data_IF_878742503728
#
_entry.id   IF_878742503728
#
_cell.length_a   1.000
_cell.length_b   1.000
_cell.length_c   1.000
_cell.angle_alpha   90.00
_cell.angle_beta   90.00
_cell.angle_gamma   90.00
#
_symmetry.space_group_name_H-M   'P 1'
#
loop_
_entity.id
_entity.type
_entity.pdbx_description
1 polymer ?
#
# COMPACT_ATOMS: atom_id res chain seq x y z
N UNK A 1 -2.34 -34.66 -21.96
CA UNK A 1 -2.83 -35.58 -22.22
C UNK A 1 -2.08 -36.65 -21.37
N UNK A 2 -2.70 -37.30 -20.83
CA UNK A 2 -2.23 -38.16 -19.95
C UNK A 2 -2.23 -39.76 -20.87
N UNK A 3 -2.14 -40.59 -20.21
CA UNK A 3 -1.89 -42.18 -21.09
C UNK A 3 -3.52 -42.85 -21.24
N UNK A 4 -4.20 -42.24 -20.04
CA UNK A 4 -5.73 -42.71 -20.01
C UNK A 4 -6.77 -41.27 -20.96
N UNK A 5 -6.15 -40.92 -21.45
CA UNK A 5 -6.87 -39.76 -22.56
C UNK A 5 -6.90 -38.05 -21.47
N UNK A 6 -7.64 -37.68 -22.44
CA UNK A 6 -7.66 -35.56 -21.88
C UNK A 6 -7.97 -35.91 -20.37
N UNK A 7 -7.50 -35.13 -19.22
CA UNK A 7 -7.68 -34.18 -18.06
C UNK A 7 -7.94 -32.77 -18.08
N UNK A 8 -8.98 -32.88 -17.17
CA UNK A 8 -9.09 -31.03 -17.29
C UNK A 8 -8.30 -31.01 -15.48
N UNK A 9 -7.93 -29.77 -15.63
CA UNK A 9 -6.97 -29.34 -14.38
C UNK A 9 -7.41 -27.86 -14.02
N UNK A 10 -7.55 -27.35 -12.82
CA UNK A 10 -8.18 -26.82 -12.17
C UNK A 10 -6.81 -25.70 -12.63
N UNK A 11 -6.95 -24.19 -13.02
CA UNK A 11 -5.86 -22.96 -13.28
C UNK A 11 -7.06 -21.90 -12.77
N UNK A 12 -7.14 -21.10 -11.85
CA UNK A 12 -7.73 -20.09 -11.65
C UNK A 12 -6.91 -18.96 -12.37
N UNK A 13 -5.92 -18.62 -12.28
CA UNK A 13 -4.99 -17.30 -13.22
C UNK A 13 -4.57 -18.13 -14.39
N UNK A 14 -3.21 -18.49 -14.43
CA UNK A 14 -3.23 -18.44 -16.52
C UNK A 14 -3.24 -19.98 -16.44
N UNK A 15 -3.16 -20.37 -17.65
CA UNK A 15 -3.26 -21.98 -18.04
C UNK A 15 -2.32 -22.55 -17.93
N UNK A 16 -0.95 -22.09 -16.96
CA UNK A 16 0.31 -22.71 -16.99
C UNK A 16 0.72 -23.11 -15.47
N UNK A 17 -0.78 -22.03 -14.69
CA UNK A 17 -0.60 -22.37 -13.93
C UNK A 17 -1.37 -23.04 -12.73
N UNK A 18 -1.59 -23.99 -12.13
CA UNK A 18 -2.10 -25.27 -12.19
C UNK A 18 -2.53 -25.01 -10.54
N UNK A 19 -3.67 -25.42 -10.40
CA UNK A 19 -3.71 -25.06 -8.73
C UNK A 19 -3.40 -26.34 -7.94
N UNK A 20 -2.59 -26.34 -6.63
CA UNK A 20 -2.29 -27.25 -5.67
C UNK A 20 -3.68 -27.54 -4.91
N UNK A 21 -3.67 -28.97 -5.20
CA UNK A 21 -4.87 -29.32 -3.83
C UNK A 21 -4.84 -29.44 -2.57
N UNK A 22 -4.82 -28.57 -1.67
CA UNK A 22 -4.64 -28.48 0.41
C UNK A 22 -5.63 -29.53 0.50
N UNK A 23 -6.34 -30.05 0.29
CA UNK A 23 -7.00 -31.30 0.50
C UNK A 23 -5.93 -32.38 0.48
N UNK A 24 -5.34 -32.64 -0.11
CA UNK A 24 -4.09 -33.85 -0.01
C UNK A 24 -3.10 -33.87 1.11
N UNK A 25 -3.32 -34.16 2.29
CA UNK A 25 -2.42 -34.09 3.61
C UNK A 25 -0.80 -34.12 3.14
N UNK A 26 -0.11 -35.33 2.01
CA UNK A 26 1.06 -35.33 1.71
C UNK A 26 1.38 -34.26 1.58
N UNK A 27 0.60 -33.49 0.13
CA UNK A 27 1.27 -31.84 -0.52
C UNK A 27 1.57 -31.06 0.60
N UNK A 28 0.60 -30.83 1.41
CA UNK A 28 0.54 -30.22 3.25
C UNK A 28 1.36 -30.17 3.70
N UNK A 29 2.06 -31.80 3.90
CA UNK A 29 3.38 -31.68 4.53
C UNK A 29 4.29 -31.45 3.83
N UNK A 30 4.85 -31.43 2.26
CA UNK A 30 5.59 -30.82 1.62
C UNK A 30 5.80 -29.18 1.18
N UNK A 31 4.76 -28.70 1.62
CA UNK A 31 4.54 -27.53 1.68
C UNK A 31 5.12 -27.07 3.18
N UNK A 32 4.49 -27.56 4.10
CA UNK A 32 5.78 -27.19 5.52
C UNK A 32 7.20 -27.53 5.43
N UNK A 33 7.80 -28.42 4.28
CA UNK A 33 8.97 -28.89 4.43
C UNK A 33 9.82 -27.60 3.32
N UNK A 34 8.91 -27.16 2.16
CA UNK A 34 9.38 -26.10 1.90
C UNK A 34 10.02 -24.95 2.26
N UNK A 35 8.61 -24.48 3.53
CA UNK A 35 8.65 -23.10 4.25
C UNK A 35 9.50 -23.28 4.86
N UNK A 36 9.98 -24.68 6.01
CA UNK A 36 11.33 -24.72 6.51
C UNK A 36 12.09 -24.63 6.19
N UNK A 37 12.65 -25.20 4.80
CA UNK A 37 13.79 -24.81 3.56
C UNK A 37 13.96 -23.64 3.63
N UNK A 38 13.32 -23.05 3.42
CA UNK A 38 13.45 -21.13 3.10
C UNK A 38 13.64 -20.57 4.65
N UNK A 39 13.32 -21.37 5.88
CA UNK A 39 13.60 -20.93 7.01
C UNK A 39 15.26 -21.06 7.22
N UNK A 40 15.51 -22.55 6.87
CA UNK A 40 17.11 -22.65 7.39
C UNK A 40 18.05 -21.87 6.55
N UNK A 41 17.72 -21.22 4.72
CA UNK A 41 18.17 -20.43 4.37
C UNK A 41 18.12 -19.03 4.94
N UNK A 42 17.86 -18.54 5.91
CA UNK A 42 17.43 -17.42 6.62
C UNK A 42 16.29 -16.56 6.11
N UNK A 43 15.55 -16.97 5.02
CA UNK A 43 14.44 -16.44 4.66
C UNK A 43 13.62 -16.12 6.28
N UNK A 44 12.58 -14.65 6.10
CA UNK A 44 12.05 -14.43 7.63
C UNK A 44 10.68 -13.73 7.28
N UNK A 45 10.33 -13.59 5.94
CA UNK A 45 8.88 -12.78 5.27
C UNK A 45 8.77 -13.66 4.35
N UNK A 46 7.43 -14.26 4.28
CA UNK A 46 6.82 -14.91 3.35
C UNK A 46 5.61 -14.38 3.19
N UNK A 47 5.21 -13.77 1.26
CA UNK A 47 4.42 -13.71 1.31
C UNK A 47 3.41 -14.90 0.74
N UNK A 48 2.42 -15.14 1.14
CA UNK A 48 1.38 -15.80 0.53
C UNK A 48 0.84 -15.62 -0.81
N UNK A 49 1.18 -15.56 -1.62
CA UNK A 49 0.04 -14.87 -2.95
C UNK A 49 -0.98 -16.15 -3.04
N UNK A 50 -1.82 -14.84 -3.68
CA UNK A 50 -3.19 -15.97 -4.29
C UNK A 50 -3.42 -17.09 -2.77
N UNK A 51 -3.68 -16.77 -1.46
CA UNK A 51 -3.93 -17.51 -0.44
C UNK A 51 -5.49 -17.29 -0.30
N UNK A 52 -6.36 -16.74 -0.82
CA UNK A 52 -7.84 -16.66 -0.41
C UNK A 52 -8.25 -18.20 -1.99
N UNK A 53 -7.51 -18.38 -2.67
CA UNK A 53 -7.92 -19.71 -3.56
C UNK A 53 -7.20 -20.92 -3.31
N UNK A 54 -6.88 -20.99 -2.18
CA UNK A 54 -5.89 -22.28 -1.76
C UNK A 54 -6.81 -23.44 -1.79
N UNK A 55 -8.46 -23.09 -0.88
CA UNK A 55 -9.35 -24.48 -0.97
C UNK A 55 -10.22 -24.08 -1.67
N UNK A 56 -10.46 -25.37 -2.35
CA UNK A 56 -11.59 -25.65 -3.35
C UNK A 56 -12.89 -26.38 -2.55
N UNK A 57 -14.23 -26.51 -2.36
CA UNK A 57 -15.52 -26.90 -2.65
C UNK A 57 -16.26 -26.49 -3.44
N UNK A 58 -16.95 -27.40 -4.11
CA UNK A 58 -18.02 -27.64 -4.97
C UNK A 58 -19.58 -26.67 -4.47
N UNK A 59 -19.83 -25.79 -5.04
CA UNK A 59 -21.10 -25.65 -4.37
C UNK A 59 -20.86 -24.37 -3.59
N UNK A 60 -19.73 -23.62 -3.79
CA UNK A 60 -19.05 -22.35 -3.40
C UNK A 60 -18.32 -21.91 -4.17
N UNK A 61 -18.01 -20.35 -3.92
CA UNK A 61 -17.37 -19.78 -5.03
C UNK A 61 -15.65 -19.89 -4.77
N UNK A 62 -15.02 -21.05 -4.08
CA UNK A 62 -13.80 -21.57 -3.95
C UNK A 62 -13.03 -20.35 -3.68
N UNK A 63 -13.21 -19.40 -2.84
CA UNK A 63 -12.32 -18.22 -2.19
C UNK A 63 -12.68 -17.71 -1.00
N UNK A 64 -11.53 -17.63 -0.26
CA UNK A 64 -11.77 -17.01 1.14
C UNK A 64 -12.79 -18.02 1.98
N UNK A 65 -12.30 -19.10 2.30
CA UNK A 65 -13.07 -20.53 2.64
C UNK A 65 -12.75 -20.16 4.31
N UNK A 66 -13.49 -21.32 4.87
CA UNK A 66 -12.31 -21.18 6.17
C UNK A 66 -11.59 -22.27 6.08
N UNK A 67 -11.36 -23.09 5.72
CA UNK A 67 -10.00 -23.68 5.28
C UNK A 67 -8.64 -23.03 5.03
N UNK A 68 -8.82 -22.15 4.17
CA UNK A 68 -7.97 -20.99 3.81
C UNK A 68 -7.38 -20.35 5.56
N UNK A 69 -8.27 -20.31 6.21
CA UNK A 69 -7.61 -19.57 7.83
C UNK A 69 -6.73 -20.43 8.55
N UNK A 70 -7.36 -21.86 8.24
CA UNK A 70 -7.07 -22.55 9.18
C UNK A 70 -5.27 -23.03 8.66
N UNK A 71 -5.47 -22.59 7.65
CA UNK A 71 -4.05 -22.93 6.65
C UNK A 71 -2.98 -21.91 6.88
N UNK A 72 -3.61 -20.61 6.78
CA UNK A 72 -2.54 -19.59 7.39
C UNK A 72 -2.39 -19.42 9.20
N UNK A 73 -3.11 -19.90 9.67
CA UNK A 73 -3.00 -20.31 11.12
C UNK A 73 -1.90 -21.19 11.23
N UNK A 74 -2.00 -22.29 10.49
CA UNK A 74 -1.20 -23.89 10.99
C UNK A 74 -0.09 -23.17 10.41
N UNK A 75 0.67 -22.41 9.12
CA UNK A 75 1.84 -22.02 8.83
C UNK A 75 2.33 -20.73 9.77
N UNK A 76 1.76 -19.93 9.76
CA UNK A 76 1.83 -19.00 11.50
C UNK A 76 2.84 -19.76 12.27
N UNK A 77 1.41 -21.16 12.87
CA UNK A 77 2.19 -21.05 13.67
C UNK A 77 3.47 -22.32 13.77
N UNK A 78 4.06 -22.53 12.44
CA UNK A 78 4.70 -23.96 12.54
C UNK A 78 6.11 -22.73 12.41
N UNK A 79 6.27 -21.28 11.68
CA UNK A 79 7.03 -20.63 11.45
C UNK A 79 7.24 -20.13 12.25
N UNK A 80 6.55 -19.48 13.56
CA UNK A 80 6.71 -18.47 14.55
C UNK A 80 7.62 -19.98 15.89
N UNK A 81 7.16 -21.45 15.72
CA UNK A 81 7.97 -22.13 16.70
C UNK A 81 9.25 -22.24 16.15
N UNK A 82 9.47 -22.25 14.77
CA UNK A 82 11.21 -22.42 14.46
C UNK A 82 11.55 -21.06 14.43
N UNK A 83 11.15 -20.22 14.08
CA UNK A 83 11.69 -18.48 14.05
C UNK A 83 10.96 -17.70 14.79
N UNK A 84 10.84 -17.11 15.52
CA UNK A 84 9.98 -16.06 16.72
C UNK A 84 9.89 -14.70 15.84
N UNK A 85 10.63 -14.56 14.90
CA UNK A 85 10.94 -13.26 14.09
C UNK A 85 10.44 -13.17 12.62
N UNK A 86 9.94 -14.71 12.24
CA UNK A 86 9.52 -14.58 10.89
C UNK A 86 8.15 -14.37 10.66
N UNK A 87 7.76 -13.10 9.66
CA UNK A 87 6.33 -13.04 9.47
C UNK A 87 5.99 -13.59 8.47
N UNK A 88 4.18 -13.47 8.31
CA UNK A 88 3.64 -13.78 6.85
C UNK A 88 2.73 -12.59 6.73
N UNK A 89 2.69 -12.39 5.71
CA UNK A 89 1.79 -11.30 4.66
C UNK A 89 0.88 -11.91 4.17
N UNK A 90 -0.04 -12.04 4.13
CA UNK A 90 -0.91 -12.43 2.90
C UNK A 90 -1.73 -11.28 2.16
N UNK A 91 -1.53 -12.02 0.89
CA UNK A 91 -1.75 -11.27 0.04
C UNK A 91 -3.06 -11.57 -1.12
N UNK A 92 -4.06 -10.54 -0.59
CA UNK A 92 -5.73 -10.98 -0.98
C UNK A 92 -6.27 -9.51 -1.74
N UNK A 93 -6.28 -9.33 -2.76
CA UNK A 93 -7.02 -8.35 -3.85
C UNK A 93 -8.56 -8.62 -3.32
N UNK A 94 -8.88 -8.42 -2.40
CA UNK A 94 -10.74 -8.54 -1.84
C UNK A 94 -11.04 -7.28 -1.37
N UNK A 95 -12.24 -7.10 -0.77
CA UNK A 95 -12.68 -6.15 -0.35
C UNK A 95 -12.30 -6.56 0.90
N UNK A 96 -12.54 -5.39 1.68
CA UNK A 96 -11.85 -4.76 2.90
C UNK A 96 -12.44 -5.65 4.18
N UNK A 97 -13.35 -6.03 4.24
CA UNK A 97 -13.89 -6.65 5.60
C UNK A 97 -12.85 -8.15 4.94
N UNK A 98 -13.39 -8.90 3.92
CA UNK A 98 -12.36 -9.66 3.64
C UNK A 98 -10.98 -10.06 4.00
N UNK A 99 -10.26 -8.76 3.78
CA UNK A 99 -8.92 -8.82 3.60
C UNK A 99 -8.50 -8.59 4.97
N UNK A 100 -9.31 -8.18 6.27
CA UNK A 100 -9.30 -8.18 7.43
C UNK A 100 -9.28 -9.10 8.37
N UNK A 101 -10.31 -9.99 7.69
CA UNK A 101 -10.15 -11.66 8.39
C UNK A 101 -9.06 -12.37 8.36
N UNK A 102 -7.94 -12.24 7.63
CA UNK A 102 -6.72 -12.67 7.46
C UNK A 102 -5.83 -12.36 8.50
N UNK A 103 -6.56 -11.38 9.45
CA UNK A 103 -5.89 -11.12 10.93
C UNK A 103 -6.13 -12.12 11.90
N UNK A 104 -7.29 -12.94 11.53
CA UNK A 104 -7.33 -13.94 12.77
C UNK A 104 -7.94 -13.07 14.04
N UNK A 105 -7.80 -13.88 15.17
CA UNK A 105 -7.70 -13.12 16.50
C UNK A 105 -6.06 -12.83 16.57
N UNK A 106 -5.47 -12.07 15.70
CA UNK A 106 -4.23 -12.10 15.59
C UNK A 106 -3.09 -12.96 15.70
N UNK A 107 -3.79 -14.65 15.37
CA UNK A 107 -2.81 -15.55 15.24
C UNK A 107 -3.06 -16.12 13.64
N UNK A 108 -3.16 -15.15 12.49
CA UNK A 108 -3.08 -15.70 10.83
C UNK A 108 -2.14 -14.64 10.31
N UNK A 109 -2.19 -14.03 9.48
CA UNK A 109 -0.96 -13.13 9.05
C UNK A 109 -0.85 -12.54 10.14
N UNK A 110 0.92 -11.56 10.03
CA UNK A 110 1.03 -10.61 10.78
C UNK A 110 0.91 -9.83 9.82
N UNK A 111 1.08 -9.65 8.84
CA UNK A 111 0.46 -8.68 7.89
C UNK A 111 -0.05 -9.07 7.14
N UNK A 112 -1.04 -7.86 6.36
CA UNK A 112 -2.24 -7.77 5.09
C UNK A 112 -1.61 -6.73 4.73
N UNK A 113 -1.81 -7.10 2.84
CA UNK A 113 -1.43 -5.66 2.03
C UNK A 113 -2.72 -5.19 1.77
N UNK A 114 -2.54 -3.87 1.90
CA UNK A 114 -3.84 -2.79 1.97
C UNK A 114 -3.58 -2.39 0.65
N UNK A 115 -4.68 -3.35 0.24
CA UNK A 115 -5.07 -2.77 -1.14
C UNK A 115 -6.16 -2.02 -1.80
N UNK A 116 -7.12 -1.48 -0.61
CA UNK A 116 -7.92 -0.33 -1.17
C UNK A 116 -6.76 1.23 -0.86
N UNK A 117 -5.83 0.80 -0.85
CA UNK A 117 -4.97 2.00 -0.17
C UNK A 117 -4.81 2.69 -1.81
N UNK A 118 -4.07 1.97 -2.23
CA UNK A 118 -3.63 2.59 -4.09
C UNK A 118 -4.58 3.40 -4.91
N UNK A 119 -6.14 3.07 -4.87
CA UNK A 119 -6.95 3.57 -5.82
C UNK A 119 -7.34 4.43 -5.23
N UNK A 120 -7.90 4.32 -3.80
CA UNK A 120 -8.21 5.71 -3.18
C UNK A 120 -7.38 6.74 -3.09
N UNK A 121 -5.91 7.00 -2.80
CA UNK A 121 -5.05 7.71 -3.10
C UNK A 121 -5.00 8.29 -4.22
N UNK A 122 -4.65 7.39 -5.60
CA UNK A 122 -5.06 7.79 -6.72
C UNK A 122 -5.93 8.81 -7.22
N UNK A 123 -6.92 8.33 -6.50
CA UNK A 123 -8.47 9.23 -6.65
C UNK A 123 -8.15 10.64 -5.99
N UNK A 124 -7.89 10.80 -5.00
CA UNK A 124 -7.71 11.66 -3.75
C UNK A 124 -6.58 12.29 -5.04
N UNK A 125 -5.67 12.30 -5.41
CA UNK A 125 -4.88 13.21 -5.57
C UNK A 125 -4.85 13.72 -7.01
N UNK A 126 -5.61 13.19 -7.59
CA UNK A 126 -6.24 13.43 -9.24
C UNK A 126 -7.14 13.91 -9.10
N UNK A 127 -8.05 14.16 -8.09
CA UNK A 127 -9.33 15.06 -8.20
C UNK A 127 -9.39 15.88 -7.45
N UNK A 128 -8.18 15.91 -6.45
CA UNK A 128 -8.13 16.89 -4.82
C UNK A 128 -8.89 16.64 -4.18
N UNK A 129 -9.75 15.25 -3.54
CA UNK A 129 -11.11 14.80 -3.02
C UNK A 129 -10.11 13.82 -1.99
N UNK A 130 -10.22 13.85 -0.67
CA UNK A 130 -9.82 13.33 0.40
C UNK A 130 -11.12 12.61 0.84
N UNK A 131 -12.44 12.39 1.05
CA UNK A 131 -13.51 12.12 1.60
C UNK A 131 -13.80 10.44 1.83
N UNK A 132 -13.34 10.06 0.30
CA UNK A 132 -13.21 8.48 0.65
C UNK A 132 -12.40 8.10 1.01
N UNK A 133 -11.45 8.11 1.40
CA UNK A 133 -9.98 8.16 1.93
C UNK A 133 -9.64 8.43 2.87
N UNK A 134 -10.47 9.33 3.69
CA UNK A 134 -10.73 9.77 5.30
C UNK A 134 -11.68 8.49 5.47
N UNK A 135 -13.08 8.48 4.95
CA UNK A 135 -14.00 7.38 5.54
C UNK A 135 -13.92 6.15 5.38
N UNK A 136 -12.85 5.66 4.29
CA UNK A 136 -12.10 4.18 4.31
C UNK A 136 -11.63 4.25 5.82
N UNK A 137 -10.46 4.83 5.65
CA UNK A 137 -9.38 4.77 6.81
C UNK A 137 -9.96 4.78 8.13
N UNK A 138 -11.15 5.71 8.29
CA UNK A 138 -11.67 5.84 9.95
C UNK A 138 -12.19 4.64 10.00
N UNK A 139 -12.76 3.30 9.11
CA UNK A 139 -13.31 2.53 9.47
C UNK A 139 -12.26 1.15 9.20
N UNK A 140 -10.86 1.26 8.97
CA UNK A 140 -10.16 0.56 9.46
C UNK A 140 -9.88 0.21 11.25
N UNK A 141 -10.15 -1.01 11.61
CA UNK A 141 -9.75 -1.24 12.81
C UNK A 141 -8.25 -0.75 13.28
N UNK A 142 -7.62 0.01 14.27
CA UNK A 142 -6.25 -0.01 14.48
C UNK A 142 -5.66 -2.02 14.24
N UNK A 143 -4.67 -1.51 13.83
CA UNK A 143 -3.99 -3.40 13.94
C UNK A 143 -3.59 -3.99 15.37
N UNK A 144 -4.14 -5.00 15.57
CA UNK A 144 -3.65 -5.85 16.54
C UNK A 144 -1.79 -5.93 16.75
N UNK A 145 -1.59 -5.85 18.63
CA UNK A 145 -0.46 -5.72 18.95
C UNK A 145 0.67 -7.01 18.23
N UNK A 146 1.06 -7.06 17.26
CA UNK A 146 2.23 -7.86 17.01
C UNK A 146 1.18 -8.31 15.13
N UNK A 147 0.57 -7.50 14.82
CA UNK A 147 -0.39 -7.36 13.25
C UNK A 147 0.55 -6.18 12.42
N UNK A 148 -0.32 -6.00 11.41
CA UNK A 148 0.41 -4.47 10.57
C UNK A 148 -0.15 -4.66 9.55
N UNK A 149 -0.53 -3.67 9.00
CA UNK A 149 -1.00 -3.02 7.59
C UNK A 149 -0.06 -3.27 6.72
N UNK A 150 0.25 -3.56 5.68
CA UNK A 150 1.36 -4.04 5.07
C UNK A 150 0.85 -2.69 3.71
N UNK A 151 1.19 -1.51 3.83
CA UNK A 151 0.70 -0.17 2.90
C UNK A 151 1.86 -0.25 1.76
N UNK A 152 0.77 -0.15 0.43
CA UNK A 152 1.89 0.10 -0.27
C UNK A 152 0.72 1.06 -1.48
N UNK A 153 1.37 1.71 -2.71
CA UNK A 153 0.49 2.78 -3.58
C UNK A 153 0.77 1.96 -5.03
N UNK A 154 1.91 1.55 -5.09
CA UNK A 154 2.55 0.73 -6.85
C UNK A 154 2.80 -0.64 -5.99
N UNK A 155 2.50 -1.73 -7.23
CA UNK A 155 3.23 -2.98 -7.28
C UNK A 155 3.95 -3.21 -9.11
N UNK A 156 4.33 -4.84 -8.93
CA UNK A 156 4.28 -5.29 -9.76
C UNK A 156 3.20 -5.96 -10.93
N UNK A 157 2.11 -5.69 -10.12
CA UNK A 157 0.70 -5.70 -11.13
C UNK A 157 0.15 -4.05 -10.89
N UNK A 158 -0.88 -3.94 -12.08
CA UNK A 158 -1.40 -2.63 -11.57
C UNK A 158 -1.64 -2.13 -10.63
N UNK A 159 -3.37 -0.98 -10.59
CA UNK A 159 -3.95 -0.64 -9.82
C UNK A 159 -5.44 -1.03 -9.22
N UNK A 160 -5.13 -2.05 -8.92
CA UNK A 160 -6.75 -2.96 -8.74
C UNK A 160 -8.16 -2.27 -8.43
N UNK A 161 -8.74 -2.45 -9.23
CA UNK A 161 -10.31 -1.72 -8.91
C UNK A 161 -11.41 -2.25 -8.40
N UNK A 162 -10.98 -3.72 -7.97
CA UNK A 162 -11.81 -4.43 -6.90
C UNK A 162 -11.73 -3.82 -5.56
N UNK A 163 -10.63 -3.37 -4.67
CA UNK A 163 -10.79 -2.95 -3.62
C UNK A 163 -11.63 -1.57 -3.32
N UNK A 164 -11.07 -1.16 -4.69
CA UNK A 164 -12.48 0.16 -4.25
C UNK A 164 -13.47 0.18 -5.11
N UNK A 165 -14.33 -0.94 -4.73
CA UNK A 165 -16.13 -0.99 -4.63
C UNK A 165 -16.45 -0.75 -3.72
N UNK A 166 -17.58 -0.19 -3.32
CA UNK A 166 -17.85 0.31 -2.60
C UNK A 166 -17.55 1.47 -1.68
N UNK A 167 -16.77 1.92 -1.85
CA UNK A 167 -15.86 2.95 -1.74
C UNK A 167 -15.99 4.25 -2.24
N UNK A 168 -15.57 4.18 -3.79
CA UNK A 168 -15.82 4.97 -4.55
C UNK A 168 -16.79 4.31 -5.55
N UNK A 169 -17.65 5.50 -6.03
CA UNK A 169 -19.06 5.06 -6.70
C UNK A 169 -18.70 4.66 -8.42
N UNK A 170 -19.48 4.36 -8.65
CA UNK A 170 -19.34 3.63 -10.54
C UNK A 170 -18.82 4.86 -11.13
N UNK A 171 -19.17 5.85 -11.49
CA UNK A 171 -18.59 7.23 -11.87
C UNK A 171 -17.35 7.35 -11.58
N UNK A 172 -16.88 7.83 -10.35
CA UNK A 172 -16.00 8.49 -9.91
C UNK A 172 -14.69 7.49 -9.95
N UNK A 173 -15.12 5.88 -10.31
CA UNK A 173 -14.30 4.60 -10.57
C UNK A 173 -14.39 4.99 -12.29
N UNK A 174 -14.92 5.51 -13.32
CA UNK A 174 -14.61 5.33 -14.37
C UNK A 174 -14.01 6.41 -14.84
N UNK A 175 -14.30 7.60 -14.17
CA UNK A 175 -13.56 8.76 -14.38
C UNK A 175 -12.20 8.65 -14.23
N UNK A 176 -12.08 8.14 -12.72
CA UNK A 176 -10.65 7.50 -12.52
C UNK A 176 -9.68 7.18 -13.98
N UNK A 177 -10.22 5.85 -14.40
CA UNK A 177 -9.89 4.98 -15.11
C UNK A 177 -9.74 5.80 -16.24
N UNK A 178 -10.83 6.40 -16.83
CA UNK A 178 -10.62 7.58 -17.90
C UNK A 178 -9.05 8.47 -18.23
N UNK A 179 -9.11 9.01 -17.12
CA UNK A 179 -7.96 9.75 -16.97
C UNK A 179 -6.47 8.85 -16.24
N UNK A 180 -6.53 8.24 -16.13
CA UNK A 180 -5.70 7.28 -16.17
C UNK A 180 -5.42 6.62 -17.41
N UNK A 181 -5.95 6.14 -18.71
CA UNK A 181 -6.24 6.16 -20.04
C UNK A 181 -5.43 7.84 -20.64
N UNK A 182 -6.39 8.36 -20.53
CA UNK A 182 -5.30 9.97 -20.64
C UNK A 182 -4.05 10.52 -20.05
N UNK A 183 -3.48 9.73 -19.60
CA UNK A 183 -2.22 9.60 -18.87
C UNK A 183 -1.17 8.48 -19.57
N UNK A 184 -1.71 8.17 -20.45
CA UNK A 184 -0.81 6.70 -21.34
C UNK A 184 -1.20 5.06 -20.29
N UNK A 185 -1.94 5.35 -19.60
CA UNK A 185 -2.23 4.05 -18.94
C UNK A 185 -3.24 3.15 -19.81
N UNK A 186 -2.52 1.77 -19.12
CA UNK A 186 -3.49 0.39 -20.02
C UNK A 186 -4.68 0.02 -19.01
N UNK A 187 -5.72 -0.71 -19.59
CA UNK A 187 -6.54 -1.09 -18.51
C UNK A 187 -7.12 -2.42 -18.68
N UNK A 188 -6.34 -3.35 -18.14
CA UNK A 188 -7.02 -5.13 -17.78
C UNK A 188 -8.43 -5.08 -17.50
N UNK A 189 -8.68 -5.99 -18.82
CA UNK A 189 -10.51 -6.10 -18.15
C UNK A 189 -10.31 -7.52 -17.62
N UNK A 190 -11.61 -7.64 -16.47
CA UNK A 190 -12.15 -8.72 -16.53
C UNK A 190 -13.80 -9.36 -17.23
N UNK A 191 -13.98 -10.36 -16.96
CA UNK A 191 -14.78 -11.26 -18.03
C UNK A 191 -16.50 -11.02 -16.96
N UNK A 192 -17.70 -10.55 -17.01
CA UNK A 192 -18.47 -10.82 -15.98
C UNK A 192 -19.53 -12.00 -16.48
N UNK A 193 -19.85 -12.58 -14.90
CA UNK A 193 -20.82 -13.82 -15.65
C UNK A 193 -22.23 -13.03 -16.08
N UNK A 194 -22.50 -13.62 -17.62
CA UNK A 194 -23.51 -13.13 -18.32
C UNK A 194 -23.14 -12.15 -19.12
N UNK A 195 -21.99 -12.10 -19.38
CA UNK A 195 -21.73 -11.48 -20.73
C UNK A 195 -21.00 -9.88 -20.51
N UNK A 196 -19.85 -9.58 -21.06
CA UNK A 196 -19.67 -8.27 -21.15
C UNK A 196 -18.06 -8.36 -20.31
N UNK A 197 -17.64 -6.83 -20.14
CA UNK A 197 -16.72 -6.94 -19.48
C UNK A 197 -16.70 -5.78 -18.39
N UNK A 198 -15.53 -5.59 -17.19
CA UNK A 198 -15.31 -4.28 -16.75
C UNK A 198 -13.83 -4.43 -16.31
N UNK A 199 -13.36 -2.89 -16.01
CA UNK A 199 -12.41 -3.08 -15.39
C UNK A 199 -12.26 -3.30 -14.15
N UNK A 200 -10.53 -4.03 -14.46
CA UNK A 200 -10.22 -4.98 -13.82
C UNK A 200 -8.83 -4.52 -12.21
N UNK A 201 -7.88 -3.68 -13.69
CA UNK A 201 -6.90 -3.24 -12.90
C UNK A 201 -6.60 -2.13 -14.38
N UNK A 202 -6.03 -1.31 -13.49
CA UNK A 202 -5.20 0.15 -14.44
C UNK A 202 -3.66 -0.35 -14.28
N UNK A 203 -3.18 0.02 -15.21
CA UNK A 203 -1.66 -0.48 -15.94
C UNK A 203 -1.03 0.82 -16.01
N UNK A 204 -0.48 1.18 -14.89
CA UNK A 204 0.56 2.32 -15.78
C UNK A 204 1.36 2.74 -14.59
N UNK A 205 2.50 2.88 -14.89
CA UNK A 205 3.46 3.75 -13.74
C UNK A 205 3.31 4.39 -12.45
N UNK A 206 3.55 4.84 -11.53
CA UNK A 206 2.77 5.63 -10.60
C UNK A 206 3.22 6.98 -10.76
N UNK A 207 4.54 6.84 -10.89
CA UNK A 207 5.21 8.49 -11.83
C UNK A 207 4.06 9.04 -12.45
N UNK A 208 4.15 8.59 -13.81
CA UNK A 208 3.34 8.77 -14.86
C UNK A 208 1.19 9.23 -13.99
N UNK A 209 1.15 7.88 -13.47
CA UNK A 209 -0.05 8.46 -12.57
C UNK A 209 -0.72 9.74 -12.09
N UNK A 210 1.03 9.91 -11.40
CA UNK A 210 0.41 11.33 -10.61
C UNK A 210 0.87 12.54 -11.69
N UNK A 211 1.78 12.11 -12.72
CA UNK A 211 1.80 13.32 -13.27
C UNK A 211 3.22 14.17 -13.04
N UNK A 212 2.96 14.54 -11.77
CA UNK A 212 4.17 15.55 -11.41
C UNK A 212 5.03 15.17 -9.78
N UNK A 213 5.93 15.47 -9.73
CA UNK A 213 6.73 15.08 -8.85
C UNK A 213 6.21 15.39 -7.15
N UNK A 214 5.60 16.47 -6.99
CA UNK A 214 4.60 17.13 -5.82
C UNK A 214 3.72 16.10 -5.65
N UNK A 215 2.58 15.91 -6.32
CA UNK A 215 1.80 14.74 -6.36
C UNK A 215 2.40 13.55 -5.96
N UNK A 216 3.72 13.01 -6.41
CA UNK A 216 4.09 11.83 -6.42
C UNK A 216 5.19 11.65 -5.33
N UNK A 217 5.54 12.83 -4.56
CA UNK A 217 5.81 12.78 -3.15
C UNK A 217 4.98 12.83 -2.32
N UNK A 218 3.66 13.64 -2.23
CA UNK A 218 2.77 13.54 -1.53
C UNK A 218 2.12 12.67 -1.29
N UNK A 219 1.92 11.60 -2.53
CA UNK A 219 1.30 10.31 -1.95
C UNK A 219 2.49 9.35 -1.17
N UNK A 220 3.72 9.48 -1.70
CA UNK A 220 4.49 8.50 -0.50
C UNK A 220 4.92 9.04 1.06
N UNK A 221 4.66 10.43 0.98
CA UNK A 221 4.73 11.15 2.29
C UNK A 221 3.40 10.61 3.39
N UNK A 222 2.53 10.18 2.59
CA UNK A 222 1.01 9.91 2.96
C UNK A 222 1.30 8.24 3.37
N UNK A 223 1.61 7.75 2.51
CA UNK A 223 2.44 6.71 2.49
C UNK A 223 2.74 6.28 3.70
N UNK A 224 4.31 6.73 4.20
CA UNK A 224 5.31 7.28 5.18
C UNK A 224 4.70 7.63 6.05
N UNK A 225 3.62 7.85 6.90
CA UNK A 225 2.96 8.74 7.21
C UNK A 225 1.30 7.82 8.13
N UNK A 226 1.31 6.54 7.45
CA UNK A 226 0.32 5.65 7.73
C UNK A 226 0.67 4.24 8.86
N UNK A 227 -0.85 4.43 9.83
CA UNK A 227 -0.65 3.03 10.11
C UNK A 227 0.03 1.86 9.76
N UNK A 228 0.79 0.99 9.95
CA UNK A 228 1.56 0.03 8.99
C UNK A 228 3.02 -0.08 9.04
N UNK A 229 3.38 -0.61 7.95
CA UNK A 229 4.34 -0.86 7.27
C UNK A 229 4.53 0.11 5.43
N UNK A 230 5.14 0.64 5.33
CA UNK A 230 4.90 0.72 3.61
C UNK A 230 6.19 0.27 3.26
N UNK A 231 5.69 -0.40 2.20
CA UNK A 231 6.39 -0.69 0.93
C UNK A 231 6.51 0.17 -0.25
N UNK A 232 7.74 -0.23 -0.59
CA UNK A 232 8.36 0.70 -1.71
C UNK A 232 8.45 -0.33 -2.98
N UNK A 233 7.54 -0.45 -4.33
CA UNK A 233 8.23 -0.36 -5.69
C UNK A 233 9.57 0.36 -5.89
N UNK A 234 10.11 -0.32 -6.54
CA UNK A 234 11.62 0.23 -7.20
C UNK A 234 11.25 0.64 -7.74
N UNK A 235 10.22 0.67 -9.08
CA UNK A 235 10.05 1.99 -9.86
C UNK A 235 9.52 3.55 -9.20
N UNK A 236 9.15 3.18 -7.95
CA UNK A 236 8.67 4.31 -7.28
C UNK A 236 9.67 5.11 -6.71
N UNK A 237 10.58 4.63 -6.36
CA UNK A 237 11.92 4.71 -5.84
C UNK A 237 12.70 5.68 -7.06
N UNK A 238 12.63 4.90 -8.23
CA UNK A 238 13.40 5.56 -9.03
C UNK A 238 12.63 6.58 -9.55
N UNK A 239 11.30 6.73 -9.65
CA UNK A 239 10.75 7.57 -10.51
C UNK A 239 10.63 6.92 -11.63
N UNK A 240 10.16 5.88 -12.03
CA UNK A 240 10.35 5.37 -13.54
C UNK A 240 8.82 5.46 -14.11
N UNK A 241 9.40 5.63 -15.45
CA UNK A 241 8.15 6.23 -15.91
C UNK A 241 7.78 5.33 -16.52
N UNK A 242 6.46 5.01 -17.92
CA UNK A 242 5.55 3.92 -18.49
C UNK A 242 6.49 3.52 -19.77
N UNK A 243 6.87 1.82 -19.24
CA UNK A 243 7.49 1.51 -20.61
C UNK A 243 6.76 0.65 -21.84
N UNK A 244 5.85 1.53 -23.01
CA UNK A 244 5.28 1.67 -23.45
C UNK A 244 5.85 0.04 -24.73
N UNK A 245 7.20 0.52 -24.97
CA UNK A 245 7.67 -0.73 -25.83
C UNK A 245 7.46 -2.01 -25.61
N UNK A 246 8.09 -1.61 -23.63
CA UNK A 246 7.94 -3.30 -23.44
C UNK A 246 6.47 -3.48 -23.61
N UNK A 247 5.63 -3.12 -23.08
CA UNK A 247 4.04 -3.37 -23.19
C UNK A 247 3.37 -3.84 -24.39
N UNK A 248 4.02 -3.02 -25.70
CA UNK A 248 3.11 -3.65 -26.82
C UNK A 248 4.41 -4.72 -27.43
N UNK A 249 5.78 -4.68 -27.10
CA UNK A 249 6.17 -6.01 -27.53
C UNK A 249 6.12 -7.38 -26.98
N UNK A 250 6.00 -7.01 -25.49
CA UNK A 250 5.63 -8.57 -25.02
C UNK A 250 3.72 -8.36 -24.95
N UNK A 251 3.16 -8.04 -25.27
CA UNK A 251 1.46 -7.87 -25.65
C UNK A 251 1.00 -8.64 -24.16
N UNK A 252 1.42 -7.75 -23.06
CA UNK A 252 1.11 -7.48 -21.71
C UNK A 252 0.95 -6.28 -21.07
N UNK A 253 -0.05 -5.56 -20.71
CA UNK A 253 -0.21 -4.27 -20.24
C UNK A 253 0.73 -4.07 -18.96
N UNK A 254 0.47 -5.00 -18.34
CA UNK A 254 1.19 -4.73 -17.08
C UNK A 254 2.51 -4.82 -16.91
N UNK A 255 3.13 -5.18 -18.30
CA UNK A 255 4.59 -4.66 -18.21
C UNK A 255 4.92 -3.24 -18.61
N UNK A 256 4.07 -2.27 -18.76
CA UNK A 256 4.21 -0.61 -18.89
C UNK A 256 4.40 -0.35 -17.46
N UNK A 257 4.61 -0.99 -16.57
CA UNK A 257 5.27 -0.47 -15.05
C UNK A 257 6.51 -1.61 -14.33
N UNK A 258 6.73 -2.22 -15.48
CA UNK A 258 8.20 -3.05 -14.97
C UNK A 258 9.39 -2.83 -16.11
N UNK A 259 9.64 -1.92 -16.16
CA UNK A 259 9.99 -1.29 -16.88
C UNK A 259 11.88 -2.28 -16.30
N UNK A 260 13.01 -2.52 -17.12
CA UNK A 260 14.07 -3.43 -17.37
C UNK A 260 15.21 -2.68 -17.62
N UNK A 261 15.64 -1.66 -16.09
CA UNK A 261 17.02 -0.81 -16.17
C UNK A 261 17.90 -1.73 -16.84
N UNK A 262 18.86 -1.32 -17.76
CA UNK A 262 20.49 -1.61 -17.13
C UNK A 262 21.15 -1.11 -16.41
N UNK A 263 21.93 -1.31 -15.94
CA UNK A 263 22.52 -1.19 -14.39
C UNK A 263 23.56 -0.04 -14.45
N UNK A 264 24.00 0.40 -15.64
CA UNK A 264 25.07 1.56 -16.38
C UNK A 264 24.45 2.53 -16.23
N UNK A 265 23.21 2.27 -17.28
CA UNK A 265 22.54 3.43 -17.88
C UNK A 265 21.82 4.23 -16.40
N UNK A 266 21.27 3.20 -15.47
CA UNK A 266 20.53 3.73 -14.55
C UNK A 266 21.14 4.56 -13.60
N UNK A 267 22.48 3.97 -13.13
CA UNK A 267 23.69 4.28 -12.59
C UNK A 267 23.76 5.88 -12.85
N UNK A 268 24.56 5.61 -14.20
CA UNK A 268 24.56 7.37 -14.76
C UNK A 268 23.65 7.77 -14.68
N UNK A 269 22.04 8.00 -14.39
CA UNK A 269 20.70 8.64 -14.34
C UNK A 269 20.81 8.89 -12.77
N UNK A 270 21.63 8.21 -11.76
CA UNK A 270 21.22 8.38 -10.63
C UNK A 270 22.54 9.27 -10.34
N UNK A 271 23.56 9.73 -10.98
CA UNK A 271 24.87 10.17 -10.71
C UNK A 271 24.72 11.59 -11.21
N UNK A 272 23.93 11.75 -12.08
CA UNK A 272 23.60 13.58 -12.66
C UNK A 272 22.08 13.56 -11.71
N UNK A 273 23.05 15.15 -11.07
CA UNK A 273 22.04 15.48 -9.92
C UNK A 273 20.80 16.04 -10.77
N UNK A 274 20.97 16.35 -12.12
CA UNK A 274 19.70 17.03 -12.56
C UNK A 274 18.51 15.96 -13.34
N UNK A 275 18.88 14.57 -13.26
CA UNK A 275 18.14 13.75 -13.22
C UNK A 275 16.90 13.50 -12.65
N UNK A 276 15.32 13.89 -13.45
CA UNK A 276 14.65 13.42 -11.92
C UNK A 276 14.21 12.12 -11.34
N UNK A 277 14.95 11.19 -11.88
CA UNK A 277 15.38 9.85 -10.96
C UNK A 277 16.25 9.87 -9.98
N UNK A 278 17.18 10.77 -9.94
CA UNK A 278 18.07 11.43 -8.57
C UNK A 278 17.49 11.75 -7.54
N UNK A 279 16.65 13.25 -7.75
CA UNK A 279 15.71 14.15 -7.41
C UNK A 279 15.26 13.71 -6.40
N UNK A 280 13.76 12.50 -7.52
CA UNK A 280 13.12 11.38 -6.54
C UNK A 280 13.53 10.36 -5.28
N UNK A 281 14.62 10.09 -5.68
CA UNK A 281 15.36 8.60 -5.20
C UNK A 281 15.64 9.63 -3.97
N UNK A 282 16.37 10.61 -3.94
CA UNK A 282 17.12 11.68 -2.68
C UNK A 282 15.94 11.88 -2.28
N UNK A 283 14.93 12.90 -2.47
CA UNK A 283 13.50 12.97 -1.96
C UNK A 283 12.87 12.02 -0.65
N UNK A 284 13.02 11.28 -1.67
CA UNK A 284 12.16 9.45 -0.87
C UNK A 284 13.01 8.48 0.27
N UNK A 285 14.66 9.20 -0.06
CA UNK A 285 15.11 8.19 0.67
C UNK A 285 14.53 9.26 2.14
N UNK A 286 15.36 10.68 2.27
CA UNK A 286 15.32 11.90 2.95
C UNK A 286 14.26 11.64 4.09
N UNK A 287 12.78 11.14 3.29
CA UNK A 287 11.66 11.19 3.74
C UNK A 287 11.87 9.61 4.61
N UNK A 288 11.78 8.76 4.48
CA UNK A 288 12.25 7.11 4.67
C UNK A 288 13.36 7.45 6.07
N UNK A 289 14.13 8.12 6.00
CA UNK A 289 14.85 8.43 7.11
C UNK A 289 14.66 8.90 8.01
N UNK A 290 13.89 10.04 7.94
CA UNK A 290 12.82 10.91 8.88
C UNK A 290 12.22 9.82 9.64
N UNK A 291 11.39 9.33 8.44
CA UNK A 291 9.94 8.49 9.11
C UNK A 291 11.10 7.39 9.98
N UNK A 292 11.69 6.81 9.70
CA UNK A 292 13.08 5.92 10.80
C UNK A 292 13.23 6.40 12.34
N UNK A 293 13.33 7.26 12.26
CA UNK A 293 13.64 8.13 13.42
C UNK A 293 12.59 9.02 14.29
N UNK A 294 11.38 8.39 13.69
CA UNK A 294 10.13 8.80 14.97
C UNK A 294 9.75 7.42 15.14
N UNK A 295 9.49 7.27 16.64
CA UNK A 295 8.55 6.24 17.65
C UNK A 295 7.06 6.60 17.32
N UNK A 296 6.17 7.64 17.10
CA UNK A 296 5.57 7.61 16.39
C UNK A 296 4.44 6.99 15.18
N UNK A 297 5.64 6.84 14.24
CA UNK A 297 5.38 5.94 13.06
C UNK A 297 5.45 4.65 12.99
N UNK A 298 5.92 3.72 14.30
CA UNK A 298 5.82 2.40 14.37
C UNK A 298 4.66 1.98 14.20
N UNK A 299 4.54 0.70 13.29
CA UNK A 299 3.22 0.24 12.90
C UNK A 299 1.83 0.22 14.36
N UNK A 300 2.37 0.07 14.93
CA UNK A 300 1.35 -0.35 16.21
C UNK A 300 1.09 0.82 17.11
N UNK A 301 1.82 1.86 16.62
CA UNK A 301 1.45 3.43 17.60
C UNK A 301 0.08 3.86 17.00
N UNK A 302 -0.47 4.38 17.97
CA UNK A 302 -1.33 4.67 17.93
C UNK A 302 -2.08 6.11 16.40
N UNK A 303 -3.16 6.19 15.53
CA UNK A 303 -3.55 6.33 14.59
C UNK A 303 -5.03 7.35 14.97
N UNK A 304 -5.25 8.44 14.68
CA UNK A 304 -6.46 8.94 14.61
C UNK A 304 -6.42 10.05 13.29
N UNK A 305 -7.77 9.72 12.46
CA UNK A 305 -7.94 10.74 11.11
C UNK A 305 -8.65 11.98 11.47
N UNK A 306 -8.14 13.30 11.60
CA UNK A 306 -8.71 14.46 11.36
C UNK A 306 -9.27 14.84 10.00
N UNK A 307 -10.27 15.72 10.57
CA UNK A 307 -11.25 16.27 9.62
C UNK A 307 -10.95 17.80 9.33
N UNK A 308 -10.27 18.14 8.56
CA UNK A 308 -9.72 19.16 7.88
C UNK A 308 -10.60 19.90 6.34
N UNK A 309 -11.50 19.78 6.00
CA UNK A 309 -12.55 19.64 4.44
C UNK A 309 -11.88 17.99 3.82
N UNK A 310 -12.46 18.49 2.84
CA UNK A 310 -12.32 17.75 1.74
C UNK A 310 -10.93 17.65 0.66
N UNK A 311 -9.78 18.64 0.59
CA UNK A 311 -8.51 18.81 0.29
C UNK A 311 -7.72 18.71 1.09
N UNK A 312 -7.41 18.53 2.27
CA UNK A 312 -5.88 18.10 3.20
C UNK A 312 -6.49 16.73 4.11
N UNK A 313 -6.00 15.74 3.98
CA UNK A 313 -5.83 14.64 3.89
C UNK A 313 -4.72 14.48 5.46
N UNK A 314 -5.75 14.51 6.72
CA UNK A 314 -4.69 14.85 7.69
C UNK A 314 -5.05 13.59 9.09
N UNK A 315 -3.76 12.89 9.76
CA UNK A 315 -4.51 11.97 10.47
C UNK A 315 -2.87 12.55 12.11
N UNK A 316 -3.38 12.87 13.02
CA UNK A 316 -2.57 12.20 14.31
C UNK A 316 -2.14 10.78 14.34
N UNK A 317 -0.41 10.68 15.22
CA UNK A 317 0.26 9.60 15.21
C UNK A 317 0.92 9.90 16.49
N UNK A 318 0.62 8.80 17.65
CA UNK A 318 1.19 9.08 18.38
C UNK A 318 1.88 7.48 18.94
N UNK A 319 3.34 7.81 19.77
CA UNK A 319 3.74 6.79 19.91
C UNK A 319 3.27 6.29 21.44
N UNK A 320 4.10 4.78 21.17
CA UNK A 320 3.57 3.70 21.91
C UNK A 320 3.63 4.17 23.72
N UNK A 321 4.42 5.22 23.70
CA UNK A 321 4.81 5.42 25.08
C UNK A 321 4.02 6.64 25.26
N UNK A 322 3.52 7.56 24.86
CA UNK A 322 2.50 8.68 24.34
C UNK A 322 3.51 9.93 24.50
N UNK A 323 4.91 9.87 24.56
CA UNK A 323 6.45 10.73 24.21
C UNK A 323 6.10 11.66 22.77
N UNK A 324 5.77 11.01 21.75
CA UNK A 324 6.04 11.53 20.43
C UNK A 324 4.94 11.45 20.02
N UNK A 325 4.46 12.96 19.33
CA UNK A 325 3.04 12.80 18.84
C UNK A 325 3.20 13.74 17.18
N UNK A 326 3.09 13.15 15.97
CA UNK A 326 3.29 13.86 15.12
C UNK A 326 1.85 14.36 14.79
N UNK A 327 1.79 15.25 13.75
CA UNK A 327 0.37 15.26 13.24
C UNK A 327 0.83 15.87 11.51
N UNK A 328 0.01 14.42 10.73
CA UNK A 328 0.49 14.99 9.12
C UNK A 328 -0.40 15.24 8.44
N UNK A 329 -0.61 16.33 7.71
CA UNK A 329 -1.32 17.36 7.61
C UNK A 329 -1.08 17.28 5.75
N UNK A 330 -1.64 16.78 4.70
CA UNK A 330 -1.18 16.62 3.16
C UNK A 330 -2.22 17.72 2.67
N UNK A 331 -1.89 18.36 1.64
CA UNK A 331 -2.77 18.88 0.92
C UNK A 331 -2.89 18.02 -0.22
N UNK A 332 -3.84 17.63 -0.67
CA UNK A 332 -4.39 16.66 -1.94
C UNK A 332 -4.91 17.42 -3.30
N UNK A 333 -4.86 18.61 -3.08
CA UNK A 333 -5.66 19.33 -4.09
C UNK A 333 -4.45 20.48 -4.91
N UNK A 334 -4.77 20.51 -6.02
CA UNK A 334 -4.24 22.03 -6.91
C UNK A 334 -3.92 23.34 -6.37
N UNK A 335 -4.50 23.62 -5.19
CA UNK A 335 -5.00 24.78 -4.90
C UNK A 335 -4.33 25.20 -3.19
N UNK A 336 -4.31 26.26 -3.09
CA UNK A 336 -3.63 26.99 -1.51
C UNK A 336 -4.68 26.62 -0.41
N UNK A 337 -4.23 25.90 0.49
CA UNK A 337 -4.61 25.24 1.88
C UNK A 337 -4.87 26.07 2.45
N UNK A 338 -5.46 27.08 3.85
CA UNK A 338 -5.46 27.73 4.98
C UNK A 338 -6.50 26.70 6.06
N UNK A 339 -5.51 26.27 7.06
CA UNK A 339 -5.84 25.88 8.00
C UNK A 339 -5.41 26.51 9.18
N UNK A 340 -6.46 26.77 10.22
CA UNK A 340 -6.87 27.14 11.25
C UNK A 340 -5.87 26.51 12.32
N UNK A 341 -4.68 27.28 12.82
CA UNK A 341 -3.63 26.38 13.65
C UNK A 341 -4.65 25.58 14.84
N UNK A 342 -5.78 26.33 15.43
CA UNK A 342 -6.54 26.04 16.93
C UNK A 342 -7.09 24.63 16.33
N UNK A 343 -7.43 23.75 14.67
CA UNK A 343 -8.00 22.98 14.27
C UNK A 343 -7.21 21.50 14.43
N UNK A 344 -5.88 22.04 14.71
CA UNK A 344 -5.19 20.45 14.45
C UNK A 344 -5.24 20.39 15.90
N UNK A 345 -5.28 20.96 17.13
CA UNK A 345 -5.56 20.51 18.51
C UNK A 345 -3.92 20.29 19.26
N UNK A 346 -3.13 20.77 18.52
CA UNK A 346 -1.57 21.03 18.88
C UNK A 346 -1.62 21.25 20.47
N UNK A 347 -0.77 21.11 21.10
CA UNK A 347 -0.53 21.01 23.01
C UNK A 347 0.59 22.31 22.90
N UNK A 348 -0.21 22.71 23.93
CA UNK A 348 0.29 24.16 23.95
C UNK A 348 1.63 24.68 24.68
N UNK A 349 1.80 23.49 25.38
CA UNK A 349 3.16 23.02 26.49
C UNK A 349 4.33 22.59 25.41
N UNK A 350 4.12 21.79 24.13
CA UNK A 350 5.31 21.80 23.46
C UNK A 350 5.80 22.61 22.18
N UNK A 351 6.78 22.64 21.71
CA UNK A 351 7.06 23.01 20.98
C UNK A 351 6.73 22.46 19.52
N UNK A 352 6.66 22.89 18.04
CA UNK A 352 6.13 21.95 17.10
C UNK A 352 6.97 22.47 15.64
N UNK A 353 7.54 21.73 15.80
CA UNK A 353 8.70 21.73 14.18
C UNK A 353 8.29 20.71 13.06
N UNK A 354 7.97 21.23 12.30
CA UNK A 354 7.74 20.77 10.91
C UNK A 354 8.88 19.65 10.63
N UNK A 355 8.87 18.44 10.74
CA UNK A 355 9.88 17.46 10.48
C UNK A 355 10.51 17.56 8.62
N UNK A 356 9.83 18.07 7.98
CA UNK A 356 9.87 18.08 6.47
C UNK A 356 10.70 18.99 5.99
N UNK A 357 10.21 20.25 6.15
CA UNK A 357 10.94 21.83 6.05
C UNK A 357 12.18 21.76 6.98
N UNK A 358 12.20 21.37 8.14
CA UNK A 358 12.43 21.97 9.49
C UNK A 358 12.16 23.22 9.84
N UNK A 359 11.03 23.87 9.54
CA UNK A 359 10.69 25.02 10.07
C UNK A 359 10.03 24.65 11.73
N UNK A 360 9.61 26.00 12.43
CA UNK A 360 9.28 25.87 13.75
C UNK A 360 7.63 25.93 13.48
N UNK A 361 6.88 26.40 14.00
CA UNK A 361 5.55 26.68 13.98
C UNK A 361 5.47 27.76 15.48
N UNK A 362 5.81 29.30 15.30
CA UNK A 362 6.13 29.94 15.71
C UNK A 362 4.72 30.28 16.48
N UNK A 363 3.50 30.19 15.57
CA UNK A 363 2.53 31.38 15.57
C UNK A 363 1.20 30.32 15.88
N UNK A 364 0.76 30.04 17.35
CA UNK A 364 -0.37 29.04 17.44
C UNK A 364 -1.82 29.81 17.12
N UNK A 365 -1.92 31.02 16.97
CA UNK A 365 -3.80 31.60 16.85
C UNK A 365 -3.24 31.75 15.25
N UNK A 366 -2.56 31.57 14.26
CA UNK A 366 -3.05 31.88 12.64
C UNK A 366 -3.42 30.46 12.14
N UNK A 367 -3.00 31.04 11.39
CA UNK A 367 -3.50 30.02 9.55
C UNK A 367 -2.00 29.17 9.43
N UNK A 368 -1.67 27.68 9.44
CA UNK A 368 -0.50 27.16 8.84
C UNK A 368 -1.49 27.19 7.14
N UNK A 369 -0.52 27.44 6.03
CA UNK A 369 -0.50 27.85 4.79
C UNK A 369 0.41 26.58 4.15
N UNK A 370 -0.95 25.59 3.12
CA UNK A 370 -0.15 24.43 2.63
C UNK A 370 -0.07 24.60 1.28
N UNK A 371 0.66 24.89 0.57
CA UNK A 371 0.73 25.59 -1.01
C UNK A 371 0.32 23.71 -1.15
N UNK A 372 -0.01 23.48 -2.83
CA UNK A 372 -0.54 22.32 -3.48
C UNK A 372 0.07 21.64 -3.50
N UNK A 373 -0.55 19.95 -2.87
CA UNK A 373 0.56 18.93 -2.57
C UNK A 373 1.28 19.13 -1.58
N UNK A 374 1.65 20.07 -0.52
CA UNK A 374 2.46 19.91 0.43
C UNK A 374 1.87 19.31 1.26
N UNK A 375 3.33 18.15 2.04
CA UNK A 375 2.98 17.84 3.30
C UNK A 375 3.65 18.27 4.31
N UNK A 376 3.60 18.62 5.44
CA UNK A 376 3.97 18.69 6.80
C UNK A 376 3.98 17.40 7.75
N UNK A 377 4.84 17.23 8.34
CA UNK A 377 4.88 16.50 9.94
C UNK A 377 4.59 17.11 10.83
N UNK A 378 3.91 18.01 11.75
CA UNK A 378 4.27 18.65 12.68
C UNK A 378 4.42 17.81 14.14
N UNK A 379 5.72 17.69 14.16
CA UNK A 379 6.22 17.04 15.41
C UNK A 379 6.37 17.62 16.68
N UNK A 380 5.99 16.68 17.83
CA UNK A 380 6.35 17.80 19.34
C UNK A 380 8.37 17.52 19.86
N UNK A 381 8.48 19.04 19.96
CA UNK A 381 9.89 18.57 20.69
C UNK A 381 9.62 18.85 22.60
N UNK A 382 9.97 18.58 22.92
CA UNK A 382 9.28 18.25 24.75
C UNK A 382 10.17 19.58 24.59
N UNK A 383 10.13 20.76 25.39
CA UNK A 383 10.94 21.75 26.12
C UNK A 383 11.30 20.55 27.29
N UNK A 384 12.91 20.42 27.91
CA UNK A 384 13.19 20.43 28.99
C UNK A 384 12.49 21.42 29.98
N UNK A 385 11.34 21.26 30.42
CA UNK A 385 10.45 21.82 31.50
C UNK A 385 11.58 21.22 32.72
N UNK A 386 12.40 21.87 33.58
CA UNK A 386 12.97 22.05 34.63
C UNK A 386 11.96 21.72 35.38
N UNK A 387 11.35 19.99 35.89
CA UNK A 387 11.07 20.12 37.23
C UNK A 387 12.18 19.81 38.37
#
# INVERSE_FOLDING_TARGET
ETPSGRKHVWCTFGHDQVDFNFRDHDLLVEFVKIIRTHLDHGISVFRLDAVAFVWKEPGTECINLPQTHELVRLFRTLIEHLKPDAVIITETNVPNQENLSYFGNGNEAHGIYNFSLPPLLLYSLTYGDCRCLIQWLMRMPPAQPGTMYFNFIASHDGIGLRPAEGLLSHEEIQSMVGKMVEYGGLISERALPGGGKRPYEINISLFDALQTEEKFLCAHTILLGLEGVPAFYIHSLLGTRNDREGAISSGMNRRINRHQWNADELRNELENEKSPHASVLKKLLERIDLRREQAAFHPNATQFTLHMGDQVFSFWRQSVDRRSNIFCLNNVSGEEQRIPVAAINLISTEEWLDLISGDILEDEEGELVLAPYQCIWLANRRKHLPY
#
